data_IF_409987178812
#
_entry.id   IF_409987178812
#
_cell.length_a   1.000
_cell.length_b   1.000
_cell.length_c   1.000
_cell.angle_alpha   90.00
_cell.angle_beta   90.00
_cell.angle_gamma   90.00
#
_symmetry.space_group_name_H-M   'P 1'
#
loop_
_entity.id
_entity.type
_entity.pdbx_description
1 polymer ?
#
# COMPACT_ATOMS: atom_id res chain seq x y z
N UNK A 1 -15.67 -1.51 -17.12
CA UNK A 1 -13.81 -2.15 -17.31
C UNK A 1 -13.24 -1.81 -18.63
N UNK A 2 -13.05 -0.63 -19.69
CA UNK A 2 -12.80 -0.22 -20.67
C UNK A 2 -11.72 0.70 -20.72
N UNK A 3 -11.90 1.40 -19.58
CA UNK A 3 -10.70 2.53 -19.20
C UNK A 3 -9.11 2.38 -18.48
N UNK A 4 -9.13 0.98 -18.22
CA UNK A 4 -8.06 1.41 -17.01
C UNK A 4 -6.70 0.12 -18.28
N UNK A 5 -7.23 0.24 -19.30
CA UNK A 5 -5.88 0.01 -20.54
C UNK A 5 -5.08 0.44 -21.30
N UNK A 6 -5.33 2.00 -20.76
CA UNK A 6 -3.81 2.76 -21.09
C UNK A 6 -3.68 3.89 -20.47
N UNK A 7 -3.26 3.53 -18.76
CA UNK A 7 -2.67 4.20 -18.15
C UNK A 7 -0.91 4.28 -19.00
N UNK A 8 -0.91 6.00 -18.83
CA UNK A 8 0.26 5.88 -18.96
C UNK A 8 1.62 5.85 -18.42
N UNK A 9 2.78 5.98 -18.91
CA UNK A 9 3.95 5.31 -18.17
C UNK A 9 4.30 6.17 -16.86
N UNK A 10 3.93 7.36 -17.44
CA UNK A 10 3.81 8.49 -16.18
C UNK A 10 2.98 8.55 -15.22
N UNK A 11 1.03 8.39 -15.41
CA UNK A 11 0.96 7.93 -14.36
C UNK A 11 0.72 6.62 -13.69
N UNK A 12 1.53 5.57 -14.10
CA UNK A 12 2.11 4.05 -13.91
C UNK A 12 2.90 4.73 -12.78
N UNK A 13 4.20 5.49 -13.55
CA UNK A 13 5.45 5.60 -12.36
C UNK A 13 4.86 6.32 -10.81
N UNK A 14 3.86 7.31 -11.06
CA UNK A 14 3.19 8.14 -9.99
C UNK A 14 2.54 7.14 -9.00
N UNK A 15 1.92 6.36 -9.60
CA UNK A 15 0.79 5.29 -8.43
C UNK A 15 1.64 4.31 -7.99
N UNK A 16 3.32 3.98 -8.56
CA UNK A 16 3.98 3.11 -8.12
C UNK A 16 4.71 3.61 -6.59
N UNK A 17 5.08 5.29 -7.39
CA UNK A 17 5.78 6.05 -6.15
C UNK A 17 4.78 6.24 -4.97
N UNK A 18 3.25 6.50 -5.11
CA UNK A 18 2.60 6.50 -4.05
C UNK A 18 1.91 5.41 -3.09
N UNK A 19 2.25 4.59 -4.04
CA UNK A 19 2.40 2.67 -3.34
C UNK A 19 3.51 2.70 -2.29
N UNK A 20 4.44 3.11 -2.09
CA UNK A 20 5.64 3.20 -1.10
C UNK A 20 6.00 3.85 -0.16
N UNK A 21 5.98 4.12 1.11
CA UNK A 21 6.12 4.98 2.27
C UNK A 21 7.67 4.19 2.42
N UNK A 22 8.64 5.07 2.99
CA UNK A 22 9.75 4.57 3.80
C UNK A 22 10.16 5.57 4.89
N UNK A 23 10.46 4.87 6.16
CA UNK A 23 10.51 5.30 7.56
C UNK A 23 11.94 5.08 7.87
N UNK A 24 12.31 5.88 8.71
CA UNK A 24 13.99 5.95 9.12
C UNK A 24 15.11 4.98 7.80
N UNK A 25 15.14 6.42 6.66
CA UNK A 25 16.22 5.44 5.24
C UNK A 25 17.30 5.39 5.85
N UNK A 26 17.54 6.08 6.78
CA UNK A 26 19.45 6.46 7.53
C UNK A 26 19.48 5.81 9.04
N UNK A 27 18.54 5.08 9.07
CA UNK A 27 18.81 4.23 10.19
C UNK A 27 19.97 3.09 10.26
N UNK A 28 20.69 2.96 11.63
CA UNK A 28 21.79 2.17 11.68
C UNK A 28 21.47 0.74 12.11
N UNK A 29 20.06 0.63 12.29
CA UNK A 29 19.60 -0.63 12.75
C UNK A 29 19.87 -1.56 11.48
N UNK A 30 20.73 -3.01 12.04
CA UNK A 30 20.84 -4.37 10.80
C UNK A 30 19.35 -4.73 10.68
N UNK A 31 18.32 -4.10 10.42
CA UNK A 31 17.21 -5.05 10.67
C UNK A 31 16.60 -4.26 9.43
N UNK A 32 16.00 -4.96 8.38
CA UNK A 32 15.18 -3.93 7.47
C UNK A 32 13.69 -4.45 7.86
N UNK A 33 12.63 -3.94 8.16
CA UNK A 33 11.48 -4.22 8.06
C UNK A 33 10.39 -4.04 6.98
N UNK A 34 9.80 -5.01 6.31
CA UNK A 34 9.17 -4.80 5.60
C UNK A 34 7.47 -4.94 5.27
N UNK A 35 6.11 -4.41 4.71
CA UNK A 35 4.98 -4.57 5.31
C UNK A 35 4.20 -4.17 4.21
N UNK A 36 4.15 -5.33 3.22
CA UNK A 36 3.65 -5.13 2.03
C UNK A 36 2.18 -5.01 1.82
N UNK A 37 1.68 -5.68 3.07
CA UNK A 37 0.01 -5.37 2.94
C UNK A 37 -0.20 -4.50 4.26
N UNK A 38 0.43 -3.56 4.18
CA UNK A 38 0.28 -2.57 5.80
C UNK A 38 -1.28 -1.60 5.51
N UNK A 39 -1.80 -1.62 4.11
CA UNK A 39 -2.82 -0.63 3.68
C UNK A 39 -3.68 -1.28 2.37
N UNK A 40 -4.90 -0.93 2.50
CA UNK A 40 -5.94 -1.30 1.93
C UNK A 40 -6.37 -0.36 0.72
N UNK A 41 -5.67 0.65 0.68
CA UNK A 41 -5.85 1.93 -0.27
C UNK A 41 -5.90 1.16 -2.15
N UNK A 42 -7.08 1.71 -2.76
CA UNK A 42 -7.20 1.49 -3.97
C UNK A 42 -6.95 2.46 -4.92
N UNK A 43 -6.36 2.56 -5.73
CA UNK A 43 -5.65 3.95 -7.21
C UNK A 43 -7.14 4.32 -7.38
N UNK A 44 -7.43 5.84 -7.47
CA UNK A 44 -8.80 6.17 -8.01
C UNK A 44 -8.81 5.50 -9.61
N UNK A 45 -7.98 4.90 -10.54
CA UNK A 45 -8.44 4.48 -11.48
C UNK A 45 -9.33 3.37 -11.51
N UNK A 46 -8.63 2.21 -10.26
CA UNK A 46 -9.37 0.76 -10.03
C UNK A 46 -10.43 1.35 -9.40
N UNK A 47 -11.39 2.53 -8.77
CA UNK A 47 -11.82 2.54 -8.05
C UNK A 47 -12.31 1.44 -6.70
N UNK A 48 -13.14 0.67 -6.24
CA UNK A 48 -13.29 -0.14 -5.77
C UNK A 48 -12.67 -1.66 -6.15
N UNK A 49 -12.51 -1.84 -7.17
CA UNK A 49 -12.26 -3.70 -7.85
C UNK A 49 -13.29 -3.85 -8.59
N UNK A 50 -14.47 -3.41 -8.14
CA UNK A 50 -15.34 -3.99 -8.20
C UNK A 50 -16.14 -4.97 -7.34
N UNK A 51 -15.58 -4.49 -6.53
CA UNK A 51 -15.58 -4.92 -4.93
C UNK A 51 -17.06 -4.56 -3.97
N UNK A 52 -17.63 -5.20 -3.23
CA UNK A 52 -18.55 -4.16 -2.27
C UNK A 52 -17.68 -3.67 -1.35
N UNK A 53 -18.13 -2.47 -0.55
CA UNK A 53 -17.03 -1.41 0.62
C UNK A 53 -16.56 -2.41 1.31
N UNK A 54 -17.43 -3.63 2.04
CA UNK A 54 -17.43 -4.35 3.52
C UNK A 54 -16.10 -5.48 3.46
N UNK A 55 -15.76 -5.54 1.40
CA UNK A 55 -14.59 -6.42 1.71
C UNK A 55 -12.98 -5.82 1.50
N UNK A 56 -13.32 -4.47 1.03
CA UNK A 56 -11.93 -3.75 1.29
C UNK A 56 -11.23 -3.50 2.77
N UNK A 57 -12.52 -3.22 4.17
CA UNK A 57 -12.29 -2.96 5.12
C UNK A 57 -12.10 -4.44 6.01
N UNK A 58 -11.72 -5.73 4.81
CA UNK A 58 -11.29 -6.29 5.78
C UNK A 58 -10.17 -7.09 5.46
N UNK A 59 -9.61 -8.78 6.23
CA UNK A 59 -8.28 -9.07 5.76
C UNK A 59 -8.49 -9.06 4.30
N UNK A 60 -9.40 -9.29 3.26
CA UNK A 60 -9.01 -9.44 1.73
C UNK A 60 -8.26 -8.11 1.35
N UNK A 61 -7.72 -7.02 1.88
CA UNK A 61 -7.24 -6.20 1.64
C UNK A 61 -6.20 -5.44 2.11
N UNK A 62 -6.08 -6.23 3.20
CA UNK A 62 -5.34 -5.32 4.25
C UNK A 62 -4.75 -6.61 5.55
N UNK A 63 -3.39 -7.02 5.92
CA UNK A 63 -2.84 -7.40 6.78
C UNK A 63 -3.13 -6.46 7.89
N UNK A 64 -4.71 -6.83 8.98
CA UNK A 64 -5.06 -5.72 9.78
C UNK A 64 -3.92 -5.77 10.74
N UNK A 65 -3.58 -4.61 11.41
CA UNK A 65 -2.22 -4.34 11.99
C UNK A 65 -0.83 -4.04 11.89
N UNK A 66 -0.77 -4.76 10.28
CA UNK A 66 0.41 -4.75 10.38
C UNK A 66 1.48 -3.44 10.38
N UNK A 67 0.83 -2.26 9.75
CA UNK A 67 1.20 -1.05 9.82
C UNK A 67 1.28 -0.49 10.87
N UNK A 68 0.26 -0.50 12.03
CA UNK A 68 1.07 -0.10 13.79
C UNK A 68 2.28 -1.10 13.97
N UNK A 69 2.09 -2.26 14.08
CA UNK A 69 3.30 -2.82 14.38
C UNK A 69 4.61 -2.87 13.83
N UNK A 70 4.48 -2.84 12.85
CA UNK A 70 5.70 -2.37 11.85
C UNK A 70 6.64 -1.31 12.14
N UNK A 71 5.64 0.03 12.08
CA UNK A 71 5.90 1.36 12.93
C UNK A 71 6.48 1.20 14.65
N UNK A 72 5.49 0.71 15.43
CA UNK A 72 6.02 0.37 16.72
C UNK A 72 7.77 0.11 16.29
N UNK A 73 7.69 -1.81 15.68
CA UNK A 73 8.81 -2.51 16.13
C UNK A 73 10.52 -1.11 15.35
N UNK A 74 9.58 -0.31 14.19
CA UNK A 74 10.70 0.78 13.58
C UNK A 74 11.38 1.42 15.08
N UNK A 75 10.74 1.37 15.71
CA UNK A 75 11.06 2.69 16.77
C UNK A 75 12.03 1.89 18.27
N UNK A 76 11.85 0.80 18.10
CA UNK A 76 12.89 -0.04 18.75
C UNK A 76 14.29 -0.34 18.64
#
# INVERSE_FOLDING_TARGET
MRDLEKLGDAAVAALAAAGVERLLPDATSPYLLIAEHAGNVVPAPWRDLGLAEPYLGTHFAVDIGVDALTRRLSRT
#
